data_IF_717951683009
#
_entry.id   IF_717951683009
#
_cell.length_a   1.000
_cell.length_b   1.000
_cell.length_c   1.000
_cell.angle_alpha   90.00
_cell.angle_beta   90.00
_cell.angle_gamma   90.00
#
_symmetry.space_group_name_H-M   'P 1'
#
loop_
_entity.id
_entity.type
_entity.pdbx_description
1 polymer ?
#
# COMPACT_ATOMS: atom_id res chain seq x y z
N UNK A 1 0.50 -13.87 13.67
CA UNK A 1 0.94 -14.37 12.84
C UNK A 1 0.33 -14.42 11.17
N UNK A 2 1.57 -14.43 10.48
CA UNK A 2 1.98 -13.90 8.77
C UNK A 2 0.89 -12.64 8.88
N UNK A 3 1.43 -11.54 9.40
CA UNK A 3 0.67 -10.29 8.77
C UNK A 3 0.64 -10.27 7.21
N UNK A 4 -0.03 -9.77 6.83
CA UNK A 4 -0.40 -9.28 5.36
C UNK A 4 0.56 -8.74 4.82
N UNK A 5 1.01 -7.42 5.19
CA UNK A 5 2.11 -6.87 5.07
C UNK A 5 2.99 -6.95 4.47
N UNK A 6 3.75 -8.28 5.26
CA UNK A 6 5.20 -8.64 5.66
C UNK A 6 4.93 -9.52 4.33
N UNK A 7 3.64 -10.19 3.98
CA UNK A 7 3.72 -10.64 2.72
C UNK A 7 4.05 -10.11 1.28
N UNK A 8 4.11 -8.15 1.39
CA UNK A 8 4.30 -7.21 0.65
C UNK A 8 5.82 -7.02 0.37
N UNK A 9 6.34 -7.26 1.52
CA UNK A 9 7.87 -7.02 1.60
C UNK A 9 8.73 -7.78 1.12
N UNK A 10 8.19 -9.42 0.89
CA UNK A 10 8.89 -10.14 0.29
C UNK A 10 8.21 -10.61 -1.06
N UNK A 11 7.19 -9.99 -1.40
CA UNK A 11 6.62 -10.41 -2.73
C UNK A 11 6.96 -10.88 -3.97
N UNK A 12 8.15 -9.47 -4.15
CA UNK A 12 8.94 -9.57 -5.18
C UNK A 12 9.75 -10.72 -5.74
N UNK A 13 10.49 -10.87 -4.24
CA UNK A 13 11.22 -12.16 -4.23
C UNK A 13 10.70 -13.54 -4.37
N UNK A 14 9.53 -13.73 -3.63
CA UNK A 14 8.66 -15.17 -3.33
C UNK A 14 8.57 -15.29 -4.80
N UNK A 15 7.29 -14.02 -5.64
CA UNK A 15 6.90 -14.46 -7.27
C UNK A 15 8.54 -14.99 -7.93
N UNK A 16 9.50 -14.54 -8.07
CA UNK A 16 10.37 -14.95 -8.29
C UNK A 16 11.21 -16.52 -8.43
N UNK A 17 11.03 -16.48 -7.42
CA UNK A 17 11.76 -17.85 -6.60
C UNK A 17 10.95 -19.14 -6.19
N UNK A 18 9.78 -18.98 -5.03
CA UNK A 18 8.83 -19.65 -5.01
C UNK A 18 7.11 -19.15 -5.05
N UNK A 19 6.62 -18.21 -5.93
CA UNK A 19 5.55 -17.96 -6.52
C UNK A 19 4.27 -18.81 -6.00
N UNK A 20 4.56 -20.07 -5.64
CA UNK A 20 3.62 -20.82 -5.09
C UNK A 20 3.39 -20.67 -3.49
N UNK A 21 4.06 -19.67 -3.19
CA UNK A 21 4.11 -19.33 -1.26
C UNK A 21 3.09 -18.49 -1.71
N UNK A 22 3.15 -17.30 -2.88
CA UNK A 22 2.43 -16.23 -3.00
C UNK A 22 0.85 -16.71 -2.99
N UNK A 23 0.66 -17.39 -4.17
CA UNK A 23 -0.51 -18.39 -4.46
C UNK A 23 -1.25 -18.98 -3.13
N UNK A 24 -0.66 -19.45 -2.39
CA UNK A 24 -1.36 -20.17 -1.06
C UNK A 24 -1.55 -19.01 -0.18
N UNK A 25 -0.69 -17.70 0.05
CA UNK A 25 -1.47 -17.08 0.73
C UNK A 25 -2.24 -16.05 0.53
N UNK A 26 -2.68 -15.68 -0.95
CA UNK A 26 -3.73 -15.42 -1.57
C UNK A 26 -4.70 -16.21 -1.16
N UNK A 27 -4.89 -17.44 -1.52
CA UNK A 27 -6.09 -18.40 -1.41
C UNK A 27 -6.01 -18.30 0.22
N UNK A 28 -5.37 -18.84 1.21
CA UNK A 28 -5.70 -18.73 2.19
C UNK A 28 -6.19 -17.67 2.86
N UNK A 29 -5.73 -16.14 2.61
CA UNK A 29 -6.59 -15.30 3.04
C UNK A 29 -8.07 -15.35 2.42
N UNK A 30 -8.14 -15.25 1.33
CA UNK A 30 -9.46 -15.33 0.36
C UNK A 30 -10.46 -16.49 1.34
N UNK A 31 -10.33 -17.89 1.75
CA UNK A 31 -11.03 -18.80 2.76
C UNK A 31 -10.63 -19.06 3.59
N UNK A 32 -9.85 -18.07 4.72
CA UNK A 32 -10.24 -18.51 5.75
C UNK A 32 -10.11 -16.79 6.55
N UNK A 33 -9.22 -15.71 6.24
CA UNK A 33 -9.09 -14.62 6.72
C UNK A 33 -9.76 -13.73 6.09
N UNK A 34 -10.55 -13.59 5.09
CA UNK A 34 -11.37 -13.02 4.19
C UNK A 34 -12.36 -12.65 5.48
N UNK A 35 -13.71 -11.13 5.30
CA UNK A 35 -15.10 -10.75 5.48
C UNK A 35 -15.17 -10.00 4.52
N UNK A 36 -16.76 -9.89 4.94
CA UNK A 36 -17.74 -9.02 4.12
C UNK A 36 -18.07 -8.26 5.19
N UNK A 37 -18.36 -6.74 4.71
CA UNK A 37 -19.13 -5.68 5.77
C UNK A 37 -20.02 -5.35 4.87
N UNK A 38 -20.37 -3.87 5.16
CA UNK A 38 -21.26 -3.00 4.55
C UNK A 38 -20.88 -2.75 3.19
N UNK A 39 -19.49 -2.97 3.03
CA UNK A 39 -18.94 -2.14 1.42
C UNK A 39 -18.80 -3.46 0.92
N UNK A 40 -18.28 -4.72 0.90
CA UNK A 40 -17.75 -5.40 0.31
C UNK A 40 -16.51 -6.79 1.28
N UNK A 41 -16.40 -7.45 0.50
CA UNK A 41 -15.02 -8.14 1.14
C UNK A 41 -13.82 -7.10 1.63
N UNK A 42 -13.32 -7.72 2.52
CA UNK A 42 -11.62 -7.11 2.53
C UNK A 42 -11.21 -8.64 3.42
N UNK A 43 -10.13 -8.26 4.02
CA UNK A 43 -8.97 -9.00 4.40
C UNK A 43 -8.55 -8.61 5.76
N UNK A 44 -8.29 -9.51 6.66
CA UNK A 44 -7.37 -9.30 8.06
C UNK A 44 -5.79 -8.85 8.10
N UNK A 45 -5.40 -7.95 8.93
CA UNK A 45 -4.56 -7.65 8.62
C UNK A 45 -3.25 -9.29 8.75
N UNK A 46 -3.56 -9.90 10.22
CA UNK A 46 -2.98 -11.38 10.55
C UNK A 46 -3.82 -12.25 10.56
N UNK A 47 -3.34 -13.42 10.95
CA UNK A 47 -3.63 -14.86 11.23
C UNK A 47 -4.05 -15.56 12.40
N UNK A 48 -3.54 -14.21 13.60
CA UNK A 48 -4.10 -14.75 14.85
C UNK A 48 -2.49 -14.10 15.37
N UNK A 49 -2.62 -14.08 16.98
CA UNK A 49 -1.48 -13.34 18.02
C UNK A 49 -1.01 -15.24 19.01
N UNK A 50 0.14 -15.50 19.80
CA UNK A 50 0.86 -15.83 20.37
C UNK A 50 0.99 -17.36 20.22
N UNK A 51 0.64 -17.65 19.16
CA UNK A 51 0.78 -18.65 18.49
C UNK A 51 -0.85 -19.33 18.24
N UNK A 52 -1.82 -18.58 18.14
CA UNK A 52 -3.11 -19.24 18.18
C UNK A 52 -3.48 -18.59 16.75
N UNK A 53 -4.64 -19.63 16.05
CA UNK A 53 -5.35 -18.91 14.54
C UNK A 53 -6.36 -18.21 15.38
N UNK A 54 -6.56 -17.02 14.63
CA UNK A 54 -7.71 -15.97 15.13
C UNK A 54 -9.15 -16.59 14.40
N UNK A 55 -10.11 -17.37 14.71
CA UNK A 55 -11.44 -17.39 14.51
C UNK A 55 -11.85 -16.75 13.31
N UNK A 56 -12.45 -17.49 12.14
CA UNK A 56 -12.75 -16.98 10.86
C UNK A 56 -13.73 -15.35 10.98
N UNK A 57 -13.29 -14.46 10.78
CA UNK A 57 -13.59 -13.07 10.15
C UNK A 57 -13.67 -12.49 12.19
N UNK A 58 -12.66 -13.04 12.99
CA UNK A 58 -12.58 -12.00 14.25
C UNK A 58 -11.55 -11.45 14.31
N UNK A 59 -11.22 -10.35 14.78
CA UNK A 59 -10.05 -10.02 15.75
C UNK A 59 -10.24 -9.05 16.79
N UNK A 60 -9.42 -9.04 17.64
CA UNK A 60 -8.76 -8.82 19.30
C UNK A 60 -9.58 -7.20 19.12
N UNK A 61 -9.28 -6.47 18.12
CA UNK A 61 -10.04 -4.93 18.06
C UNK A 61 -11.87 -4.69 18.09
N UNK A 62 -12.65 -6.43 18.24
CA UNK A 62 -13.98 -6.34 17.79
C UNK A 62 -14.53 -7.26 18.78
N UNK A 63 -13.46 -7.53 19.50
CA UNK A 63 -13.86 -8.77 20.86
C UNK A 63 -12.62 -8.52 21.98
N UNK A 64 -13.11 -7.66 22.84
CA UNK A 64 -12.49 -7.05 24.27
C UNK A 64 -11.63 -8.63 24.51
N UNK A 65 -10.67 -8.28 24.92
CA UNK A 65 -9.97 -10.01 25.50
C UNK A 65 -9.52 -10.86 24.07
N UNK A 66 -10.08 -11.26 23.34
CA UNK A 66 -9.30 -12.18 22.33
C UNK A 66 -7.71 -12.01 21.75
N UNK A 67 -7.14 -12.52 22.05
CA UNK A 67 -5.65 -12.24 21.73
C UNK A 67 -5.23 -12.95 20.32
N UNK A 68 -6.48 -12.89 19.81
CA UNK A 68 -6.11 -13.82 18.24
C UNK A 68 -5.69 -12.59 17.17
N UNK A 69 -6.28 -11.97 16.70
CA UNK A 69 -5.89 -10.85 15.64
C UNK A 69 -5.26 -9.47 16.15
N UNK A 70 -4.43 -8.96 15.64
CA UNK A 70 -3.86 -8.12 15.96
C UNK A 70 -5.17 -6.51 15.15
N UNK A 71 -5.64 -6.36 14.19
CA UNK A 71 -6.12 -5.91 13.48
C UNK A 71 -6.58 -6.27 11.93
N UNK A 72 -7.93 -5.33 11.38
CA UNK A 72 -8.27 -5.86 10.36
C UNK A 72 -7.31 -4.98 9.45
N UNK A 73 -7.01 -3.10 9.39
CA UNK A 73 -6.23 -2.63 8.40
C UNK A 73 -6.79 -2.43 7.20
N UNK A 74 -8.63 -2.86 7.34
CA UNK A 74 -9.21 -2.85 6.57
C UNK A 74 -9.12 -2.09 5.03
N UNK A 75 -8.52 -1.22 4.74
CA UNK A 75 -8.17 -0.54 3.71
C UNK A 75 -6.69 -0.80 3.04
N UNK A 76 -5.79 -1.18 3.72
CA UNK A 76 -4.64 -1.44 3.43
C UNK A 76 -4.59 -3.09 2.59
N UNK A 77 -5.21 -3.91 3.80
CA UNK A 77 -4.87 -5.61 3.56
C UNK A 77 -5.80 -6.02 2.24
N UNK A 78 -7.21 -5.02 1.79
CA UNK A 78 -7.53 -4.84 1.06
C UNK A 78 -6.92 -4.63 -0.43
N UNK A 79 -5.73 -3.60 -0.49
CA UNK A 79 -4.96 -3.15 -1.72
C UNK A 79 -3.94 -3.87 -1.73
N UNK A 80 -3.64 -4.36 -0.29
CA UNK A 80 -2.11 -5.51 -0.47
C UNK A 80 -2.49 -6.35 -1.06
N UNK A 81 -3.92 -7.33 -0.67
CA UNK A 81 -4.51 -8.61 -1.49
C UNK A 81 -4.51 -8.09 -3.30
N UNK A 82 -4.84 -7.91 -3.21
CA UNK A 82 -5.28 -6.43 -4.87
C UNK A 82 -4.24 -6.46 -5.74
N UNK A 83 -3.24 -6.23 -4.97
CA UNK A 83 -1.68 -5.94 -5.75
C UNK A 83 -0.78 -6.94 -5.53
N UNK A 84 -0.57 -8.12 -4.70
CA UNK A 84 0.20 -8.73 -4.85
C UNK A 84 -0.41 -10.25 -5.53
N UNK A 85 -1.78 -10.09 -5.99
CA UNK A 85 -2.39 -11.02 -6.92
C UNK A 85 -2.18 -10.39 -8.36
N UNK A 86 -2.21 -9.25 -8.40
CA UNK A 86 -1.83 -8.89 -9.80
C UNK A 86 -0.38 -9.00 -10.12
N UNK A 87 0.82 -8.69 -9.02
CA UNK A 87 2.12 -8.88 -9.37
C UNK A 87 2.21 -10.93 -9.71
N UNK A 88 1.36 -12.04 -9.14
CA UNK A 88 1.30 -12.65 -9.11
C UNK A 88 1.15 -13.37 -9.89
N UNK A 89 -0.27 -13.16 -10.86
CA UNK A 89 -0.88 -13.69 -12.06
C UNK A 89 0.03 -13.20 -13.70
N UNK A 90 0.61 -11.65 -13.65
CA UNK A 90 1.28 -11.39 -14.04
C UNK A 90 2.70 -12.25 -14.74
N UNK A 91 3.31 -12.26 -13.01
CA UNK A 91 4.24 -12.97 -13.43
C UNK A 91 4.80 -14.21 -13.02
N UNK A 92 3.57 -15.13 -12.98
CA UNK A 92 3.41 -16.24 -13.58
C UNK A 92 2.79 -16.91 -14.51
N UNK A 93 1.85 -15.86 -14.97
CA UNK A 93 1.40 -15.85 -16.14
C UNK A 93 -0.36 -16.89 -16.01
N UNK A 94 -0.33 -17.25 -14.60
CA UNK A 94 -1.01 -18.16 -14.34
C UNK A 94 -2.70 -17.77 -14.31
N UNK A 95 -3.21 -18.13 -15.52
CA UNK A 95 -4.64 -17.38 -15.78
C UNK A 95 -5.66 -18.35 -14.97
N UNK A 96 -5.14 -19.85 -15.36
CA UNK A 96 -6.28 -20.43 -15.08
C UNK A 96 -6.69 -19.98 -13.29
N UNK A 97 -5.56 -19.61 -12.13
CA UNK A 97 -5.65 -19.39 -11.19
C UNK A 97 -6.44 -17.82 -11.37
N UNK A 98 -5.93 -16.57 -11.93
CA UNK A 98 -6.65 -15.72 -12.51
C UNK A 98 -8.12 -15.78 -12.36
N UNK A 99 -8.58 -16.74 -13.20
CA UNK A 99 -9.86 -16.95 -13.62
C UNK A 99 -10.87 -17.41 -12.76
N UNK A 100 -9.90 -18.25 -11.35
CA UNK A 100 -10.79 -18.77 -10.10
C UNK A 100 -11.03 -17.78 -9.23
N UNK A 101 -10.80 -16.47 -9.46
CA UNK A 101 -10.64 -15.00 -8.75
C UNK A 101 -11.47 -14.24 -9.33
N UNK A 102 -12.02 -14.88 -10.50
CA UNK A 102 -12.96 -13.41 -10.92
C UNK A 102 -13.87 -12.72 -9.88
N UNK A 103 -14.50 -13.61 -9.18
CA UNK A 103 -15.54 -13.02 -7.85
C UNK A 103 -14.69 -12.22 -7.11
N UNK A 104 -13.92 -12.81 -6.50
CA UNK A 104 -13.22 -11.93 -5.76
C UNK A 104 -12.71 -11.11 -6.02
N UNK A 105 -11.97 -10.99 -7.27
CA UNK A 105 -11.74 -9.37 -7.81
C UNK A 105 -12.72 -8.50 -8.32
N UNK A 106 -13.90 -8.38 -8.82
CA UNK A 106 -15.55 -8.32 -8.71
C UNK A 106 -15.60 -7.36 -7.27
N UNK A 107 -15.77 -8.19 -6.16
CA UNK A 107 -15.92 -8.05 -5.01
C UNK A 107 -14.78 -6.75 -3.89
N UNK A 108 -13.85 -7.03 -4.55
CA UNK A 108 -12.69 -5.89 -4.15
C UNK A 108 -12.84 -4.76 -4.93
N UNK A 109 -12.66 -4.60 -6.02
CA UNK A 109 -13.27 -3.73 -6.96
C UNK A 109 -14.57 -3.13 -6.16
N UNK A 110 -15.77 -3.52 -6.09
CA UNK A 110 -16.81 -3.21 -5.42
C UNK A 110 -16.42 -2.49 -3.89
N UNK A 111 -15.47 -3.47 -3.66
CA UNK A 111 -15.77 -2.51 -1.93
C UNK A 111 -14.42 -1.90 -2.03
N UNK A 112 -13.70 -1.31 -2.78
CA UNK A 112 -12.73 0.04 -2.85
C UNK A 112 -14.21 1.47 -3.20
N UNK A 113 -14.73 0.96 -4.20
CA UNK A 113 -15.75 1.85 -4.89
C UNK A 113 -15.97 2.39 -3.31
N UNK A 114 -16.60 1.36 -2.91
CA UNK A 114 -17.81 1.91 -1.63
C UNK A 114 -17.06 2.35 -0.48
N UNK A 115 -15.82 1.82 -0.42
CA UNK A 115 -15.41 2.66 0.53
C UNK A 115 -14.42 3.91 0.71
N UNK A 116 -14.71 4.36 -0.65
CA UNK A 116 -14.48 6.03 -1.29
C UNK A 116 -15.10 7.07 -0.40
N UNK A 117 -16.13 6.22 0.46
CA UNK A 117 -17.44 7.57 1.17
C UNK A 117 -17.61 8.41 0.77
N UNK A 118 -17.69 9.52 1.46
CA UNK A 118 -19.08 10.63 0.91
C UNK A 118 -18.10 11.74 -0.05
N UNK A 119 -16.54 11.33 -0.20
CA UNK A 119 -16.04 12.33 -1.52
C UNK A 119 -15.85 11.20 -2.36
N UNK A 120 -16.23 10.91 -3.51
CA UNK A 120 -15.75 10.28 -4.39
C UNK A 120 -14.69 10.64 -5.26
N UNK A 121 -13.45 10.37 -4.53
CA UNK A 121 -12.02 11.26 -5.36
C UNK A 121 -11.37 9.43 -5.72
N UNK A 122 -11.51 8.48 -4.81
CA UNK A 122 -10.89 6.95 -5.46
C UNK A 122 -9.87 6.67 -3.75
N UNK A 123 -10.40 7.77 -3.34
CA UNK A 123 -9.21 7.34 -2.20
C UNK A 123 -10.32 6.64 -0.70
N UNK A 124 -10.05 5.60 -0.51
CA UNK A 124 -10.83 4.73 0.65
C UNK A 124 -10.35 5.89 2.18
N UNK A 125 -12.11 5.86 2.75
CA UNK A 125 -11.59 6.57 4.19
C UNK A 125 -12.88 5.49 4.91
N UNK A 126 -13.79 4.71 4.54
CA UNK A 126 -14.72 4.07 5.40
C UNK A 126 -13.90 2.72 5.94
N UNK A 127 -13.69 2.52 7.10
CA UNK A 127 -13.43 1.71 7.70
C UNK A 127 -14.04 -0.03 8.39
N UNK A 128 -14.22 -0.81 8.19
CA UNK A 128 -14.82 -1.94 8.70
C UNK A 128 -15.94 -2.05 9.49
N UNK A 129 -16.89 -1.91 9.14
CA UNK A 129 -18.55 -1.62 10.34
C UNK A 129 -18.02 -2.91 11.41
N UNK A 130 -17.32 -3.67 11.22
CA UNK A 130 -16.89 -4.27 12.35
C UNK A 130 -16.27 -4.11 13.34
N UNK A 131 -15.76 -2.92 13.41
CA UNK A 131 -14.34 -2.14 14.48
C UNK A 131 -15.28 -1.18 14.81
N UNK A 132 -15.80 -1.12 16.43
CA UNK A 132 -16.97 -0.76 16.96
C UNK A 132 -16.12 0.59 16.86
N UNK A 133 -17.08 2.25 17.05
CA UNK A 133 -16.46 2.99 17.69
C UNK A 133 -15.13 4.06 16.56
N UNK A 134 -15.24 3.45 15.60
CA UNK A 134 -14.21 4.01 14.67
C UNK A 134 -12.65 3.60 14.69
N UNK A 135 -12.19 2.86 15.63
CA UNK A 135 -11.24 2.31 15.95
C UNK A 135 -10.04 1.66 15.41
N UNK A 136 -10.16 1.40 14.43
CA UNK A 136 -9.51 0.79 12.96
C UNK A 136 -8.14 1.63 13.33
N UNK A 137 -7.12 0.69 13.56
CA UNK A 137 -6.05 0.83 12.86
C UNK A 137 -5.65 0.85 11.15
N UNK A 138 -5.54 2.33 10.65
CA UNK A 138 -5.60 2.18 8.83
C UNK A 138 -4.35 1.58 8.33
N UNK A 139 -3.33 1.97 9.28
CA UNK A 139 -1.55 1.88 8.90
C UNK A 139 -0.74 2.18 9.74
N UNK A 140 0.38 1.86 10.12
CA UNK A 140 1.52 2.21 11.31
C UNK A 140 2.66 2.42 10.89
N UNK A 141 2.83 1.32 10.20
CA UNK A 141 4.22 1.16 9.77
C UNK A 141 4.84 1.75 9.00
N UNK A 142 3.92 2.60 7.96
CA UNK A 142 4.20 3.82 7.22
C UNK A 142 4.28 5.00 7.55
N UNK A 143 3.07 5.09 8.14
CA UNK A 143 3.03 6.55 9.50
C UNK A 143 3.59 6.56 10.54
N UNK A 144 3.36 7.15 11.41
CA UNK A 144 4.21 7.29 12.89
C UNK A 144 2.62 6.74 13.61
N UNK A 145 2.93 6.33 15.11
CA UNK A 145 1.70 5.44 15.67
C UNK A 145 0.75 6.90 16.20
N UNK A 146 0.76 7.80 16.16
CA UNK A 146 -0.12 8.97 16.24
C UNK A 146 -1.03 9.12 15.34
N UNK A 147 -0.69 8.39 13.46
CA UNK A 147 -1.70 8.64 12.57
C UNK A 147 -1.99 7.17 12.06
N UNK A 148 -1.72 6.36 12.67
CA UNK A 148 -2.25 5.03 12.83
C UNK A 148 -3.44 4.98 12.40
N UNK A 149 -4.25 5.75 12.74
CA UNK A 149 -6.16 5.69 12.81
C UNK A 149 -6.61 7.19 11.88
N UNK A 150 -5.60 7.54 11.45
CA UNK A 150 -5.64 8.69 10.45
C UNK A 150 -6.49 7.80 8.80
N UNK A 151 -7.42 8.51 8.47
CA UNK A 151 -7.74 8.01 7.16
C UNK A 151 -7.66 9.02 5.99
N UNK A 152 -7.81 8.60 4.46
CA UNK A 152 -7.40 9.75 3.70
C UNK A 152 -5.83 10.17 3.84
N UNK A 153 -4.97 9.22 4.16
CA UNK A 153 -3.87 9.39 4.00
C UNK A 153 -3.12 8.90 2.68
N UNK A 154 -2.08 9.58 2.47
CA UNK A 154 -1.01 9.77 1.09
C UNK A 154 -0.71 8.24 0.87
N UNK A 155 -0.49 7.60 1.73
CA UNK A 155 0.28 6.09 1.63
C UNK A 155 -0.96 5.56 1.15
N UNK A 156 -2.20 5.54 1.61
CA UNK A 156 -2.81 4.34 1.73
C UNK A 156 -3.73 5.20 -0.35
N UNK A 157 -3.69 6.19 -0.11
CA UNK A 157 -4.56 6.82 -1.38
C UNK A 157 -3.46 6.34 -2.65
N UNK A 158 -2.03 6.29 -2.37
CA UNK A 158 -1.07 5.61 -3.38
C UNK A 158 -1.25 4.22 -3.51
N UNK A 159 -1.52 3.45 -2.77
CA UNK A 159 -2.13 2.64 -2.66
C UNK A 159 -3.77 2.06 -3.52
N UNK A 160 -4.46 2.95 -3.39
CA UNK A 160 -5.58 2.71 -4.17
C UNK A 160 -5.69 3.13 -5.36
N UNK A 161 -4.48 4.18 -5.77
CA UNK A 161 -4.25 4.62 -7.35
C UNK A 161 -3.84 2.73 -8.37
N UNK A 162 -2.54 2.55 -7.25
CA UNK A 162 -2.27 1.09 -7.56
C UNK A 162 -3.51 0.07 -7.56
N UNK A 163 -4.25 0.10 -7.37
CA UNK A 163 -4.78 -1.20 -6.97
C UNK A 163 -6.09 -1.13 -7.79
N UNK A 164 -6.27 0.20 -8.52
CA UNK A 164 -7.15 0.53 -9.46
C UNK A 164 -6.49 0.12 -11.13
N UNK A 165 -5.30 0.50 -10.79
CA UNK A 165 -4.31 0.11 -11.93
C UNK A 165 -4.03 -1.58 -12.03
N UNK A 166 -4.06 -2.05 -11.00
CA UNK A 166 -4.19 -3.43 -11.21
C UNK A 166 -4.91 -4.50 -11.31
N UNK A 167 -6.32 -3.95 -10.45
CA UNK A 167 -7.55 -4.35 -10.93
C UNK A 167 -7.87 -4.03 -12.28
N UNK A 168 -7.65 -3.43 -13.40
CA UNK A 168 -7.75 -2.95 -14.68
C UNK A 168 -7.19 -3.66 -15.72
N UNK A 169 -5.81 -3.91 -14.92
CA UNK A 169 -4.89 -4.71 -15.50
C UNK A 169 -5.25 -6.82 -15.71
N UNK A 170 -5.91 -6.91 -14.31
CA UNK A 170 -6.36 -7.76 -14.22
C UNK A 170 -7.72 -8.11 -15.11
N UNK A 171 -8.73 -7.24 -15.28
CA UNK A 171 -10.12 -7.38 -15.73
C UNK A 171 -9.56 -7.32 -17.59
N UNK A 172 -8.47 -6.81 -17.68
CA UNK A 172 -8.32 -6.86 -19.31
C UNK A 172 -7.75 -8.39 -19.86
N UNK A 173 -7.11 -8.83 -18.79
CA UNK A 173 -6.55 -10.60 -18.73
C UNK A 173 -7.95 -11.68 -18.66
N UNK A 174 -8.81 -11.24 -17.73
CA UNK A 174 -9.97 -11.67 -17.77
C UNK A 174 -11.46 -11.29 -19.17
N UNK A 175 -11.16 -10.73 -20.11
CA UNK A 175 -11.94 -9.95 -20.92
C UNK A 175 -13.22 -9.23 -20.41
N UNK A 176 -13.23 -8.62 -18.89
CA UNK A 176 -13.84 -7.93 -18.72
C UNK A 176 -14.24 -6.48 -18.74
N UNK A 177 -14.17 -5.93 -20.20
CA UNK A 177 -14.04 -4.57 -20.37
C UNK A 177 -15.00 -3.35 -19.77
N UNK A 178 -15.44 -3.67 -19.75
CA UNK A 178 -16.78 -2.32 -18.76
C UNK A 178 -16.35 -2.65 -17.06
N UNK A 179 -15.27 -3.59 -16.55
CA UNK A 179 -14.75 -3.71 -15.23
C UNK A 179 -13.34 -2.89 -15.49
N UNK A 180 -12.77 -3.24 -16.36
CA UNK A 180 -11.62 -2.41 -16.71
C UNK A 180 -11.64 -1.22 -16.70
N UNK A 181 -12.83 -0.50 -18.17
CA UNK A 181 -12.49 0.68 -17.90
C UNK A 181 -13.06 1.38 -17.06
N UNK A 182 -13.89 1.00 -15.79
CA UNK A 182 -14.09 1.79 -14.52
C UNK A 182 -13.27 1.50 -13.56
N UNK A 183 -12.27 0.25 -13.68
CA UNK A 183 -11.47 0.55 -12.78
C UNK A 183 -10.32 1.15 -13.55
N UNK A 184 -9.95 1.72 -14.81
CA UNK A 184 -8.75 2.64 -15.18
C UNK A 184 -9.13 4.40 -15.06
N UNK A 185 -10.96 4.81 -14.80
CA UNK A 185 -11.48 5.57 -14.57
C UNK A 185 -11.23 5.91 -13.31
N UNK A 186 -11.08 4.88 -12.21
CA UNK A 186 -10.94 5.44 -10.70
C UNK A 186 -9.84 5.54 -10.47
N UNK A 187 -8.89 5.15 -11.37
CA UNK A 187 -7.19 5.26 -11.06
C UNK A 187 -6.76 6.40 -11.58
N UNK A 188 -7.47 7.13 -12.59
CA UNK A 188 -7.33 8.59 -13.46
C UNK A 188 -7.74 9.63 -12.04
N UNK A 189 -9.07 9.01 -11.31
CA UNK A 189 -9.54 10.33 -10.29
C UNK A 189 -9.02 10.19 -9.74
N UNK A 190 -8.27 9.03 -8.85
CA UNK A 190 -7.40 8.87 -8.07
C UNK A 190 -6.19 9.50 -8.18
N UNK A 191 -5.57 9.98 -9.00
CA UNK A 191 -4.36 10.81 -9.53
C UNK A 191 -4.78 12.21 -9.25
N UNK A 192 -6.04 12.67 -9.98
CA UNK A 192 -6.44 13.90 -10.02
C UNK A 192 -6.31 14.70 -8.29
N UNK A 193 -7.31 13.94 -7.75
CA UNK A 193 -7.56 14.23 -6.44
C UNK A 193 -6.29 14.04 -5.37
N UNK A 194 -5.20 13.08 -5.74
CA UNK A 194 -4.03 13.17 -5.02
C UNK A 194 -3.29 14.12 -5.60
N UNK A 195 -3.31 14.77 -6.73
CA UNK A 195 -2.74 15.88 -7.52
C UNK A 195 -3.40 17.45 -6.66
N UNK A 196 -4.18 16.72 -6.50
CA UNK A 196 -4.67 18.26 -5.73
C UNK A 196 -4.21 18.81 -4.35
N UNK A 197 -4.06 17.88 -3.92
CA UNK A 197 -3.58 17.57 -2.36
C UNK A 197 -2.05 17.60 -2.01
N UNK A 198 -0.68 17.95 -3.40
CA UNK A 198 -0.13 18.12 -3.67
C UNK A 198 0.31 19.80 -3.54
N UNK A 199 0.88 19.85 -2.19
CA UNK A 199 1.84 21.37 -1.56
C UNK A 199 2.59 21.92 -2.74
N UNK A 200 2.65 22.81 -3.54
CA UNK A 200 2.99 23.50 -4.39
C UNK A 200 4.25 24.39 -4.28
N UNK A 201 4.17 24.99 -2.85
CA UNK A 201 5.01 25.70 -2.30
C UNK A 201 6.06 24.92 -1.61
N UNK A 202 5.24 23.96 -1.09
CA UNK A 202 6.65 23.30 -0.23
C UNK A 202 6.91 21.75 -1.19
N UNK A 203 6.35 22.03 -2.10
CA UNK A 203 6.80 20.50 -3.55
C UNK A 203 6.34 18.90 -2.72
N UNK A 204 5.59 19.06 -1.79
CA UNK A 204 5.45 17.58 -1.32
C UNK A 204 4.15 17.28 -0.84
N UNK A 205 3.51 16.12 -0.81
CA UNK A 205 2.85 15.70 -0.30
C UNK A 205 2.15 15.99 0.99
N UNK A 206 1.18 16.44 1.27
CA UNK A 206 0.98 15.86 3.24
C UNK A 206 0.54 14.56 3.15
N UNK A 207 0.92 14.09 4.55
CA UNK A 207 0.79 12.78 5.16
C UNK A 207 -0.48 12.62 5.20
N UNK A 208 -0.87 13.13 5.81
CA UNK A 208 -2.51 13.60 5.46
C UNK A 208 -3.39 14.62 4.89
N UNK A 209 -4.94 13.77 3.98
CA UNK A 209 -5.49 14.94 3.51
C UNK A 209 -6.59 15.76 3.93
N UNK A 210 -6.76 15.53 4.74
CA UNK A 210 -7.77 15.64 6.07
C UNK A 210 -6.98 16.08 7.11
N UNK A 211 -7.31 17.44 7.30
CA UNK A 211 -6.48 18.04 8.58
C UNK A 211 -5.78 19.27 8.44
N UNK A 212 -4.94 20.45 9.60
CA UNK A 212 -3.77 21.14 9.34
C UNK A 212 -2.98 20.43 9.17
N UNK A 213 -2.84 19.56 9.28
CA UNK A 213 -0.98 18.65 9.00
C UNK A 213 -0.36 18.54 7.66
N UNK A 214 0.83 19.20 8.04
CA UNK A 214 1.97 19.48 6.91
C UNK A 214 3.20 18.70 6.78
N UNK A 215 2.97 17.64 7.47
CA UNK A 215 3.96 16.33 7.97
C UNK A 215 3.87 15.63 6.91
N UNK A 216 5.35 15.20 6.41
CA UNK A 216 5.20 14.49 5.45
C UNK A 216 5.82 12.90 5.54
N UNK A 217 5.47 11.70 4.72
CA UNK A 217 6.03 10.72 4.92
C UNK A 217 6.98 9.93 3.37
N UNK A 218 7.88 9.62 3.59
CA UNK A 218 8.47 8.60 2.28
C UNK A 218 7.82 7.82 1.82
N UNK A 219 6.91 6.73 2.43
CA UNK A 219 6.10 5.50 1.64
C UNK A 219 4.97 5.99 0.79
N UNK A 220 4.51 7.68 0.95
CA UNK A 220 3.83 7.98 -0.28
C UNK A 220 3.64 7.33 -1.95
N UNK A 221 5.34 6.84 -2.09
CA UNK A 221 5.70 6.10 -3.20
C UNK A 221 6.01 5.07 -3.22
N UNK A 222 5.54 4.23 -2.19
CA UNK A 222 5.47 2.48 -2.18
C UNK A 222 4.70 2.02 -3.33
N UNK A 223 3.27 2.57 -3.65
CA UNK A 223 2.19 2.22 -4.60
C UNK A 223 2.87 1.86 -5.99
N UNK A 224 3.86 2.90 -6.69
CA UNK A 224 4.51 3.03 -7.78
C UNK A 224 5.30 1.75 -8.06
N UNK A 225 5.58 0.56 -7.65
CA UNK A 225 6.94 -0.10 -7.58
C UNK A 225 5.41 -0.88 -8.53
N UNK A 226 4.56 -1.31 -7.70
CA UNK A 226 3.49 -2.72 -8.55
C UNK A 226 3.52 -2.30 -9.71
N UNK A 227 2.99 -1.10 -10.18
CA UNK A 227 2.79 -1.33 -12.27
C UNK A 227 3.95 -1.95 -12.51
N UNK A 228 5.24 -2.22 -12.61
CA UNK A 228 6.38 -2.14 -12.90
C UNK A 228 6.78 -4.21 -12.76
N UNK A 229 6.06 -4.54 -11.63
CA UNK A 229 6.18 -6.07 -11.62
C UNK A 229 4.70 -7.02 -12.02
N UNK A 230 4.01 -5.82 -12.22
CA UNK A 230 2.46 -6.16 -12.87
C UNK A 230 2.09 -5.97 -14.34
N UNK A 231 3.81 -5.36 -15.21
CA UNK A 231 3.88 -5.18 -16.43
C UNK A 231 3.15 -4.23 -17.25
N UNK A 232 2.66 -2.96 -16.57
CA UNK A 232 2.37 -2.21 -16.80
C UNK A 232 3.42 -0.45 -16.29
N UNK A 233 4.70 -0.99 -16.99
CA UNK A 233 5.72 0.44 -16.15
C UNK A 233 5.39 1.64 -16.94
N UNK A 234 5.16 1.53 -18.01
CA UNK A 234 4.21 3.27 -18.47
C UNK A 234 3.28 3.99 -17.69
N UNK A 235 2.80 3.14 -16.92
CA UNK A 235 2.05 3.87 -15.54
C UNK A 235 2.79 4.81 -14.99
N UNK A 236 4.13 4.84 -14.59
CA UNK A 236 4.86 4.79 -13.59
C UNK A 236 5.85 5.41 -14.65
N UNK A 237 5.58 5.72 -15.81
CA UNK A 237 6.78 6.87 -16.43
C UNK A 237 6.41 8.48 -16.06
N UNK A 238 7.48 9.15 -16.50
CA UNK A 238 7.21 10.91 -16.47
C UNK A 238 6.79 11.50 -17.86
N UNK A 239 6.82 10.25 -18.74
CA UNK A 239 6.41 11.00 -20.22
C UNK A 239 4.90 9.99 -20.44
N UNK A 240 4.79 8.96 -19.72
CA UNK A 240 3.62 8.63 -19.97
C UNK A 240 2.03 9.18 -18.88
N UNK A 241 0.84 8.65 -18.87
CA UNK A 241 -0.56 9.08 -18.92
C UNK A 241 -0.34 9.77 -17.54
N UNK A 242 0.08 9.02 -16.75
CA UNK A 242 0.23 9.46 -15.05
C UNK A 242 1.95 10.03 -14.70
N UNK A 243 2.21 10.83 -15.58
CA UNK A 243 3.22 11.33 -15.72
C UNK A 243 3.53 12.68 -14.97
N UNK A 244 2.21 13.47 -15.10
CA UNK A 244 1.74 14.49 -13.55
C UNK A 244 2.24 13.82 -11.96
N UNK A 245 2.00 12.80 -11.85
CA UNK A 245 2.16 12.31 -10.56
C UNK A 245 3.51 11.63 -10.47
N UNK A 246 4.02 10.86 -11.11
CA UNK A 246 5.75 10.57 -11.21
C UNK A 246 6.27 11.87 -10.94
N UNK A 247 6.48 12.97 -11.41
CA UNK A 247 6.81 14.11 -11.90
C UNK A 247 6.90 14.82 -9.94
N UNK A 248 5.31 15.36 -9.70
CA UNK A 248 5.07 15.45 -7.99
C UNK A 248 5.94 14.25 -6.76
N UNK A 249 5.85 13.38 -7.07
CA UNK A 249 6.15 12.08 -6.46
C UNK A 249 8.03 12.79 -6.60
N UNK A 250 8.62 12.53 -7.55
CA UNK A 250 10.00 13.05 -7.60
C UNK A 250 10.22 14.27 -6.41
N UNK A 251 9.56 15.36 -6.80
CA UNK A 251 9.71 16.75 -6.04
C UNK A 251 9.63 16.67 -4.71
N UNK A 252 8.22 16.04 -3.86
CA UNK A 252 7.88 15.16 -2.80
C UNK A 252 9.43 14.72 -2.12
N UNK A 253 10.25 13.70 -2.64
CA UNK A 253 11.31 12.64 -2.22
C UNK A 253 12.44 13.92 -2.20
N UNK A 254 12.87 14.70 -3.10
CA UNK A 254 13.72 15.68 -3.09
C UNK A 254 13.84 16.81 -2.13
N UNK A 255 12.33 17.17 -1.64
CA UNK A 255 12.29 17.84 -0.43
C UNK A 255 11.97 17.14 0.79
N UNK A 256 11.92 15.81 0.83
CA UNK A 256 11.78 15.15 2.46
C UNK A 256 12.75 14.47 2.57
N UNK A 257 13.67 14.12 2.05
CA UNK A 257 15.37 13.32 2.31
C UNK A 257 15.86 14.56 2.07
N UNK A 258 15.84 15.06 3.31
CA UNK A 258 16.75 16.17 3.57
C UNK A 258 16.81 16.07 5.28
N UNK A 259 18.40 16.56 6.08
CA UNK A 259 18.22 16.24 7.37
C UNK A 259 17.46 17.38 8.21
N UNK A 260 16.95 16.78 9.34
CA UNK A 260 15.55 16.75 10.26
C UNK A 260 14.13 16.77 9.66
N UNK A 261 13.89 16.36 8.21
CA UNK A 261 12.54 15.88 7.65
C UNK A 261 12.87 14.07 7.94
N UNK A 262 12.95 13.64 7.03
CA UNK A 262 12.72 12.17 6.98
C UNK A 262 14.51 11.28 6.15
N UNK A 263 14.99 12.42 6.89
CA UNK A 263 16.65 11.80 7.22
C UNK A 263 17.04 11.97 8.62
N UNK A 264 17.65 10.70 9.45
CA UNK A 264 18.97 11.26 10.85
C UNK A 264 19.76 11.47 10.72
N UNK A 265 20.36 12.31 11.72
CA UNK A 265 21.80 12.84 11.58
C UNK A 265 23.13 12.18 10.92
N UNK A 266 23.06 10.96 11.15
CA UNK A 266 23.84 9.90 10.33
C UNK A 266 23.35 10.00 8.61
N UNK A 267 22.38 10.21 8.46
CA UNK A 267 21.67 10.18 7.15
C UNK A 267 21.03 8.80 6.87
N UNK A 268 20.65 8.09 7.89
CA UNK A 268 19.73 7.16 7.98
C UNK A 268 17.93 7.79 7.66
N UNK A 269 17.41 6.59 6.71
CA UNK A 269 15.94 7.23 6.90
C UNK A 269 15.24 7.10 7.96
N UNK A 270 14.28 8.13 7.70
CA UNK A 270 13.09 7.96 8.68
C UNK A 270 11.88 8.20 7.63
N UNK A 271 10.88 6.92 8.18
CA UNK A 271 9.25 6.82 7.20
C UNK A 271 8.81 7.69 7.44
N UNK A 272 8.88 9.01 8.81
CA UNK A 272 7.78 9.99 8.61
C UNK A 272 8.88 11.44 8.83
N UNK A 273 8.17 12.09 8.91
CA UNK A 273 8.60 13.83 9.79
C UNK A 273 8.46 14.00 10.59
N UNK A 274 7.70 13.22 11.33
CA UNK A 274 7.72 13.57 12.98
C UNK A 274 7.71 11.97 13.84
N UNK A 275 7.96 11.02 13.33
CA UNK A 275 8.72 9.77 13.88
C UNK A 275 9.98 9.21 13.71
N UNK A 276 10.51 8.67 14.64
CA UNK A 276 11.47 8.04 14.33
C UNK A 276 11.62 6.83 13.87
N UNK A 277 9.93 6.16 12.91
CA UNK A 277 10.31 4.77 12.16
C UNK A 277 10.77 4.78 11.12
N UNK A 278 11.53 3.76 11.67
CA UNK A 278 12.59 3.58 10.84
C UNK A 278 12.41 1.29 10.35
N UNK A 279 11.26 1.35 10.09
CA UNK A 279 11.32 0.00 9.38
C UNK A 279 11.86 -0.68 8.13
N UNK A 280 13.21 -1.43 8.53
CA UNK A 280 14.19 -1.20 7.06
C UNK A 280 13.91 -2.03 5.98
N UNK A 281 12.72 -2.95 6.48
CA UNK A 281 12.00 -3.22 4.57
C UNK A 281 11.27 -2.45 4.13
N UNK A 282 10.92 -1.39 4.73
CA UNK A 282 9.92 -0.57 4.14
C UNK A 282 11.17 1.04 3.63
N UNK A 283 12.29 0.64 4.41
CA UNK A 283 13.06 1.50 3.69
C UNK A 283 13.56 1.42 2.56
N UNK A 284 14.19 -0.06 2.51
CA UNK A 284 15.23 -0.65 1.67
C UNK A 284 13.85 -0.98 0.51
N UNK A 285 12.39 -0.80 0.31
CA UNK A 285 11.86 -0.46 -0.67
C UNK A 285 11.33 0.55 -0.95
N UNK A 286 11.87 1.52 -0.56
CA UNK A 286 11.37 3.08 -0.69
C UNK A 286 13.13 3.29 -1.67
N UNK A 287 13.63 2.93 -1.41
CA UNK A 287 15.51 3.38 -1.83
C UNK A 287 15.37 2.70 -3.29
N UNK A 288 14.65 1.40 -3.18
CA UNK A 288 14.88 0.45 -4.85
C UNK A 288 13.40 1.13 -5.44
N UNK A 289 12.47 1.79 -4.83
CA UNK A 289 11.72 3.13 -5.41
C UNK A 289 11.90 4.01 -6.02
N UNK A 290 12.84 4.78 -5.41
CA UNK A 290 13.89 6.12 -5.50
C UNK A 290 14.61 5.90 -7.12
N UNK A 291 15.77 4.95 -6.85
CA UNK A 291 16.86 4.68 -7.75
C UNK A 291 16.43 4.18 -8.90
N UNK A 292 15.60 3.08 -8.97
CA UNK A 292 14.95 2.34 -10.30
C UNK A 292 13.68 2.12 -10.74
N UNK A 293 12.63 3.06 -9.57
CA UNK A 293 11.31 3.20 -10.37
C UNK A 293 10.99 4.70 -10.86
N UNK A 294 11.73 5.70 -9.90
CA UNK A 294 11.79 6.96 -10.02
C UNK A 294 12.94 7.32 -10.79
N UNK A 295 13.84 6.60 -10.90
CA UNK A 295 15.44 7.10 -11.66
C UNK A 295 15.98 8.54 -11.37
N UNK A 296 16.19 8.51 -9.42
CA UNK A 296 16.33 9.52 -9.60
C UNK A 296 18.44 9.03 -8.88
N UNK A 297 19.09 9.94 -9.43
CA UNK A 297 20.37 10.00 -8.77
C UNK A 297 20.76 11.14 -7.57
N UNK A 298 20.20 10.44 -6.54
CA UNK A 298 20.49 10.84 -5.41
C UNK A 298 21.85 10.21 -4.38
N UNK A 299 23.26 9.71 -5.32
CA UNK A 299 24.68 8.75 -4.90
C UNK A 299 24.67 9.20 -3.19
N UNK A 300 24.97 10.92 -3.09
CA UNK A 300 25.08 11.04 -1.37
C UNK A 300 24.22 10.67 -0.50
N UNK A 301 22.72 10.81 -0.52
CA UNK A 301 22.03 9.98 0.59
C UNK A 301 22.03 8.98 0.17
N UNK A 302 21.97 8.20 -0.95
CA UNK A 302 22.01 6.55 -0.53
C UNK A 302 23.08 6.06 0.00
N UNK A 303 24.46 6.01 -0.67
CA UNK A 303 25.69 6.21 0.11
C UNK A 303 25.35 6.10 1.90
N UNK A 304 25.19 7.35 2.00
CA UNK A 304 25.09 8.03 3.53
C UNK A 304 23.83 6.43 4.38
N UNK A 305 22.84 6.47 3.75
CA UNK A 305 21.96 6.03 4.18
C UNK A 305 21.90 4.76 3.91
N UNK A 306 22.84 4.06 3.45
CA UNK A 306 23.14 2.22 3.43
C UNK A 306 24.27 2.29 4.71
N UNK A 307 25.00 2.96 4.90
CA UNK A 307 26.03 3.64 5.65
C UNK A 307 25.45 3.05 7.08
N UNK A 308 24.61 4.04 7.56
CA UNK A 308 23.81 4.34 8.35
C UNK A 308 22.91 3.07 9.02
N UNK A 309 22.01 2.72 7.67
CA UNK A 309 21.85 1.21 8.13
C UNK A 309 22.63 0.09 8.36
N UNK A 310 23.32 0.11 7.94
CA UNK A 310 24.23 -1.09 8.16
C UNK A 310 24.82 -1.23 9.38
N UNK A 311 25.33 0.63 10.07
CA UNK A 311 25.54 0.75 11.16
C UNK A 311 24.81 0.33 12.32
N UNK A 312 22.70 0.43 12.08
CA UNK A 312 22.25 0.47 13.24
C UNK A 312 22.33 -1.65 13.35
N UNK A 313 22.30 -1.95 12.42
CA UNK A 313 22.11 -4.08 12.49
C UNK A 313 23.27 -4.17 13.27
N UNK A 314 24.67 -3.37 12.81
CA UNK A 314 25.72 -4.01 13.96
C UNK A 314 26.02 -3.43 15.38
N UNK A 315 25.38 -2.81 15.66
CA UNK A 315 25.17 -1.80 17.04
C UNK A 315 24.45 -2.94 18.39
N UNK A 316 25.39 -3.57 18.95
CA UNK A 316 25.02 -4.45 19.68
C UNK A 316 24.05 -3.67 20.97
#
# INVERSE_FOLDING_TARGET
MNTFDLLIDHLFFECRYHPWTVRNALDFFVESYSYKDQCSISFTHDMGSHYVFTPKGQSSYEIPYLTDCFSYMTQEQLCNWILAAAVYAYRTGNTVWLRSRKETLVECFQSMQKRDGLIPDGIMDVDSSRCEGGSEITTYDSLDVSLGQARRNSYIAMKCFASYLALGSMFEQLPMEEYQEQADSAADNCEEHMLAYFDRKKKRFPALFDGEGTMAIVPVIEGIIYPVFFGKPEAVSEDGKHGRLIRALKEHIQTVLVPGICLFEDGGFKLSETSDNSWISKIFLCQYIIEKVLHMNMPQVMDKADAAHWSWWMEE
#
